data_IF_453734547540
#
_entry.id   IF_453734547540
#
_cell.length_a   1.000
_cell.length_b   1.000
_cell.length_c   1.000
_cell.angle_alpha   90.00
_cell.angle_beta   90.00
_cell.angle_gamma   90.00
#
_symmetry.space_group_name_H-M   'P 1'
#
loop_
_entity.id
_entity.type
_entity.pdbx_description
1 polymer ?
#
# COMPACT_ATOMS: atom_id res chain seq x y z
N UNK A 1 19.11 -20.05 3.35
CA UNK A 1 18.33 -21.29 3.37
C UNK A 1 18.09 -22.01 2.55
N UNK A 2 16.80 -22.95 2.29
CA UNK A 2 16.89 -23.81 1.16
C UNK A 2 15.66 -22.99 0.12
N UNK A 3 16.15 -23.02 -1.06
CA UNK A 3 14.68 -23.09 -1.85
C UNK A 3 13.63 -23.87 -1.59
N UNK A 4 12.44 -23.24 -1.54
CA UNK A 4 11.25 -23.91 -1.08
C UNK A 4 10.50 -25.00 -2.51
N UNK A 5 10.46 -26.37 -2.34
CA UNK A 5 9.94 -26.84 -3.67
C UNK A 5 8.82 -26.76 -3.90
N UNK A 6 7.70 -26.43 -2.34
CA UNK A 6 6.22 -26.48 -2.55
C UNK A 6 5.76 -25.56 -1.30
N UNK A 7 5.24 -25.00 -1.34
CA UNK A 7 4.07 -23.85 -0.98
C UNK A 7 2.93 -23.69 -1.26
N UNK A 8 2.00 -23.32 0.06
CA UNK A 8 0.83 -23.30 -0.85
C UNK A 8 0.24 -21.67 -1.23
N UNK A 9 1.36 -20.51 -1.10
CA UNK A 9 1.02 -19.30 -1.71
C UNK A 9 2.34 -19.11 -2.40
N UNK A 10 2.26 -18.38 -3.67
CA UNK A 10 3.80 -17.65 -3.77
C UNK A 10 3.15 -16.48 -4.39
N UNK A 11 3.70 -15.24 -3.50
CA UNK A 11 3.46 -14.28 -4.05
C UNK A 11 4.89 -13.08 -4.41
N UNK A 12 4.72 -12.70 -5.71
CA UNK A 12 5.38 -11.78 -6.90
C UNK A 12 5.42 -10.66 -6.81
N UNK A 13 6.80 -9.91 -6.22
CA UNK A 13 6.89 -8.69 -5.54
C UNK A 13 6.86 -7.99 -4.28
N UNK A 14 8.07 -7.92 -3.38
CA UNK A 14 8.27 -7.24 -2.42
C UNK A 14 8.30 -5.71 -2.36
N UNK A 15 7.51 -5.18 -2.95
CA UNK A 15 6.72 -3.84 -2.63
C UNK A 15 5.60 -4.12 -1.44
N UNK A 16 5.05 -2.77 -1.56
CA UNK A 16 3.88 -2.28 -0.37
C UNK A 16 2.40 -3.40 -0.74
N UNK A 17 2.35 -3.52 -2.12
CA UNK A 17 1.37 -4.66 -2.54
C UNK A 17 1.80 -6.02 -2.14
N UNK A 18 2.58 -6.76 -2.38
CA UNK A 18 2.92 -7.99 -1.95
C UNK A 18 2.73 -8.42 -0.11
N UNK A 19 3.87 -7.35 0.08
CA UNK A 19 3.91 -7.42 1.64
C UNK A 19 2.97 -7.36 2.49
N UNK A 20 1.79 -6.23 2.34
CA UNK A 20 0.96 -6.07 2.66
C UNK A 20 -0.35 -7.38 2.58
N UNK A 21 -0.17 -8.05 1.16
CA UNK A 21 -0.51 -9.18 1.15
C UNK A 21 -0.65 -10.35 1.97
N UNK A 22 1.09 -10.50 1.47
CA UNK A 22 1.76 -12.04 2.67
C UNK A 22 0.98 -11.63 3.98
N UNK A 23 1.24 -10.35 4.56
CA UNK A 23 1.15 -10.16 6.26
C UNK A 23 -0.19 -10.58 6.40
N UNK A 24 -0.97 -9.62 5.69
CA UNK A 24 -2.42 -9.72 6.13
C UNK A 24 -3.48 -11.03 6.09
N UNK A 25 -2.65 -11.94 4.83
CA UNK A 25 -2.88 -13.48 4.39
C UNK A 25 -2.76 -13.89 6.07
N UNK A 26 -1.49 -14.40 6.19
CA UNK A 26 -1.04 -15.15 7.29
C UNK A 26 -1.90 -14.70 8.18
N UNK A 27 -1.35 -13.62 8.38
CA UNK A 27 -2.72 -12.74 9.80
C UNK A 27 -4.23 -13.75 9.73
N UNK A 28 -4.70 -13.75 8.63
CA UNK A 28 -6.29 -14.55 8.75
C UNK A 28 -6.32 -16.19 8.72
N UNK A 29 -5.27 -16.56 7.72
CA UNK A 29 -4.91 -17.72 8.14
C UNK A 29 -4.87 -18.23 9.45
N UNK A 30 -3.96 -17.56 9.81
CA UNK A 30 -3.45 -18.19 11.66
C UNK A 30 -4.94 -17.58 12.82
N UNK A 31 -5.83 -16.42 12.55
CA UNK A 31 -7.05 -16.52 13.30
C UNK A 31 -8.18 -16.93 12.85
N UNK A 32 -8.01 -17.84 11.75
CA UNK A 32 -8.90 -19.13 11.32
C UNK A 32 -8.44 -20.36 11.62
N UNK A 33 -7.59 -20.60 12.13
CA UNK A 33 -7.23 -21.78 12.65
C UNK A 33 -6.26 -22.95 11.44
N UNK A 34 -6.05 -21.68 10.38
CA UNK A 34 -5.77 -22.58 9.15
C UNK A 34 -4.12 -22.56 8.56
N UNK A 35 -3.27 -22.47 9.28
CA UNK A 35 -2.37 -22.26 9.89
C UNK A 35 -1.97 -20.84 9.83
N UNK A 36 -0.35 -20.30 9.48
CA UNK A 36 0.44 -19.39 9.57
C UNK A 36 0.59 -18.59 8.12
N UNK A 37 2.16 -18.17 8.64
CA UNK A 37 2.66 -17.78 6.75
C UNK A 37 3.75 -18.54 6.33
N UNK A 38 4.11 -20.04 7.30
CA UNK A 38 4.87 -20.65 6.86
C UNK A 38 4.63 -21.35 5.60
N UNK A 39 4.04 -21.55 4.81
CA UNK A 39 3.17 -21.53 3.59
C UNK A 39 2.90 -20.96 2.44
N UNK A 40 3.36 -19.45 2.87
CA UNK A 40 3.11 -18.51 2.28
C UNK A 40 5.50 -17.59 1.62
N UNK A 41 5.33 -17.59 0.36
CA UNK A 41 6.66 -17.03 0.21
C UNK A 41 6.23 -15.80 -0.96
N UNK A 42 7.24 -14.96 -0.54
CA UNK A 42 7.40 -13.68 -1.30
C UNK A 42 8.47 -13.88 -2.04
N UNK A 43 8.41 -13.65 -3.50
CA UNK A 43 9.55 -13.50 -3.98
C UNK A 43 9.50 -12.17 -5.01
N UNK A 44 11.01 -11.49 -5.26
CA UNK A 44 11.18 -10.47 -5.45
C UNK A 44 12.82 -10.46 -6.81
N UNK A 45 12.59 -9.99 -7.55
CA UNK A 45 13.98 -10.37 -8.53
C UNK A 45 15.12 -9.24 -8.37
N UNK A 46 14.79 -8.75 -7.37
CA UNK A 46 15.86 -7.27 -6.57
C UNK A 46 15.17 -7.34 -5.18
N UNK A 47 15.53 -6.26 -4.25
CA UNK A 47 15.79 -6.50 -2.87
C UNK A 47 14.28 -5.79 -2.46
N UNK A 48 13.69 -5.76 -1.35
CA UNK A 48 12.23 -5.20 -0.49
C UNK A 48 12.57 -3.98 -0.53
N UNK A 49 11.35 -3.75 -1.67
CA UNK A 49 11.40 -1.96 -1.95
C UNK A 49 11.99 -1.12 -3.18
N UNK A 50 12.21 -2.03 -3.62
CA UNK A 50 13.34 -1.59 -5.04
C UNK A 50 12.79 -0.69 -6.34
N UNK A 51 11.41 -1.43 -6.11
CA UNK A 51 10.62 -0.88 -7.27
C UNK A 51 9.59 0.55 -6.66
N UNK A 52 8.82 0.76 -7.32
CA UNK A 52 8.10 2.00 -6.89
C UNK A 52 7.61 2.42 -5.39
N UNK A 53 7.40 1.47 -5.03
CA UNK A 53 7.26 1.63 -2.95
C UNK A 53 8.26 2.25 -2.18
N UNK A 54 9.94 1.82 -2.89
CA UNK A 54 11.06 2.67 -2.11
C UNK A 54 11.36 4.01 -2.82
N UNK A 55 10.75 4.58 -4.14
CA UNK A 55 10.99 5.68 -4.37
C UNK A 55 9.35 6.38 -4.26
N UNK A 56 8.42 6.33 -3.78
CA UNK A 56 7.30 6.69 -3.45
C UNK A 56 7.36 7.92 -2.35
N UNK A 57 6.53 9.13 -2.63
CA UNK A 57 6.78 10.32 -1.40
C UNK A 57 6.80 9.85 0.01
N UNK A 58 5.64 8.76 -0.32
CA UNK A 58 4.95 8.09 1.62
C UNK A 58 4.31 9.05 2.06
N UNK A 59 3.95 9.88 1.47
CA UNK A 59 2.72 10.48 1.85
C UNK A 59 1.24 9.77 2.00
N UNK A 60 0.90 9.99 3.11
CA UNK A 60 -0.79 8.97 3.91
C UNK A 60 -1.65 9.93 3.91
N UNK A 61 -2.71 10.47 3.45
CA UNK A 61 -3.79 10.78 3.55
C UNK A 61 -5.12 10.20 3.10
N UNK A 62 -6.35 10.90 3.48
CA UNK A 62 -7.95 10.46 2.60
C UNK A 62 -7.97 11.45 1.58
N UNK A 63 -7.34 12.26 1.46
CA UNK A 63 -7.89 13.23 -0.05
C UNK A 63 -7.81 12.78 -1.05
N UNK A 64 -8.90 12.44 -1.31
CA UNK A 64 -9.33 11.79 -2.89
C UNK A 64 -10.81 12.08 -2.99
N UNK A 65 -11.04 12.33 -4.65
CA UNK A 65 -12.19 12.76 -5.15
C UNK A 65 -13.22 11.35 -4.88
N UNK A 66 -12.58 10.54 -5.31
CA UNK A 66 -13.54 9.06 -5.69
C UNK A 66 -13.67 8.65 -4.30
N UNK A 67 -15.42 8.33 -3.77
CA UNK A 67 -15.55 7.72 -2.50
C UNK A 67 -15.34 6.57 -2.04
N UNK A 68 -15.02 5.76 -2.77
CA UNK A 68 -14.35 4.44 -2.61
C UNK A 68 -12.98 4.24 -2.34
N UNK A 69 -12.42 4.81 -2.78
CA UNK A 69 -10.99 5.51 -2.54
C UNK A 69 -10.63 6.36 -1.39
N UNK A 70 -11.54 7.28 -0.50
CA UNK A 70 -11.91 7.45 0.61
C UNK A 70 -12.11 6.65 1.78
N UNK A 71 -12.90 5.64 1.79
CA UNK A 71 -13.22 4.62 2.38
C UNK A 71 -11.90 3.81 2.34
N UNK A 72 -11.22 3.54 1.54
CA UNK A 72 -10.26 2.44 1.29
C UNK A 72 -8.97 3.14 2.47
N UNK A 73 -8.67 4.18 1.56
CA UNK A 73 -7.44 5.16 2.39
C UNK A 73 -7.70 5.78 4.19
N UNK A 74 -9.11 5.21 4.04
CA UNK A 74 -9.28 5.28 5.50
C UNK A 74 -8.87 3.87 6.47
N UNK A 75 -9.08 3.09 6.37
CA UNK A 75 -8.82 1.39 6.38
C UNK A 75 -7.57 1.90 6.31
N UNK A 76 -6.82 1.93 5.48
CA UNK A 76 -5.32 2.09 5.49
C UNK A 76 -4.50 3.16 5.68
N UNK A 77 -5.32 4.14 6.85
CA UNK A 77 -4.34 4.93 7.89
C UNK A 77 -4.53 4.35 9.25
N UNK A 78 -5.46 3.83 9.32
CA UNK A 78 -5.38 2.84 10.35
C UNK A 78 -4.29 1.71 10.36
N UNK A 79 -4.28 0.76 9.73
CA UNK A 79 -3.00 0.26 9.34
C UNK A 79 -2.07 0.98 9.63
N UNK A 80 -1.29 2.26 8.97
CA UNK A 80 -0.04 2.78 9.69
C UNK A 80 -0.24 3.27 10.87
N UNK A 81 -1.13 3.84 11.43
CA UNK A 81 -1.34 4.07 13.37
C UNK A 81 -1.14 2.97 13.61
N UNK A 82 -1.48 1.39 13.56
CA UNK A 82 -1.47 0.10 14.24
C UNK A 82 -0.61 0.30 15.00
N UNK A 83 0.90 0.72 14.03
CA UNK A 83 2.39 0.41 14.80
C UNK A 83 3.13 0.87 14.37
N UNK A 84 2.73 2.69 14.26
CA UNK A 84 3.57 3.77 13.46
C UNK A 84 4.53 3.66 13.66
N UNK A 85 5.46 3.29 15.12
CA UNK A 85 6.69 3.12 15.04
C UNK A 85 7.17 1.97 14.38
N UNK A 86 6.99 0.77 13.91
CA UNK A 86 7.45 -0.60 13.28
C UNK A 86 7.17 0.33 11.55
N UNK A 87 6.21 0.83 10.98
CA UNK A 87 6.03 1.32 9.59
C UNK A 87 6.71 2.72 9.34
N UNK A 88 7.55 3.37 10.60
CA UNK A 88 8.01 4.67 10.83
C UNK A 88 7.33 5.38 10.23
N UNK A 89 6.19 5.49 10.57
CA UNK A 89 4.43 6.56 10.64
C UNK A 89 4.63 7.95 11.25
N UNK A 90 4.32 8.63 10.82
CA UNK A 90 4.59 10.11 11.56
C UNK A 90 3.17 10.64 11.11
N UNK A 91 2.06 11.21 12.06
CA UNK A 91 0.86 11.33 12.38
C UNK A 91 1.09 12.96 12.38
N UNK A 92 1.42 13.70 11.68
CA UNK A 92 1.26 15.38 11.25
C UNK A 92 0.28 15.72 10.90
N UNK A 93 -0.24 14.62 10.40
CA UNK A 93 -2.00 15.10 9.44
C UNK A 93 -1.62 15.51 8.03
N UNK A 94 -2.46 15.65 7.35
CA UNK A 94 -2.23 15.97 5.93
C UNK A 94 -3.42 17.72 5.17
N UNK A 95 -2.47 18.75 4.59
CA UNK A 95 -3.52 19.84 4.45
C UNK A 95 -3.32 20.06 2.85
N UNK A 96 -5.00 19.86 2.59
CA UNK A 96 -4.70 21.00 1.25
C UNK A 96 -4.95 22.45 1.30
N UNK A 97 -4.38 22.89 0.52
CA UNK A 97 -4.59 24.66 0.64
C UNK A 97 -4.93 24.72 -0.99
N UNK A 98 -5.86 25.53 -1.30
CA UNK A 98 -6.81 25.27 -2.91
C UNK A 98 -7.11 26.87 -2.93
N UNK A 99 -6.55 27.59 -4.29
CA UNK A 99 -7.72 28.33 -4.52
C UNK A 99 -8.80 28.41 -4.94
N UNK A 100 -9.71 29.34 -5.26
CA UNK A 100 -11.10 29.60 -5.18
C UNK A 100 -11.66 29.05 -6.51
N UNK A 101 -10.76 28.14 -7.73
CA UNK A 101 -11.34 27.17 -8.67
C UNK A 101 -11.71 26.07 -8.29
N UNK A 102 -10.97 25.76 -6.74
CA UNK A 102 -10.88 24.40 -6.35
C UNK A 102 -11.19 24.04 -5.28
N UNK A 103 -12.77 25.15 -4.76
CA UNK A 103 -13.04 25.17 -3.66
C UNK A 103 -14.10 24.22 -3.00
N UNK A 104 -15.43 24.40 -4.53
CA UNK A 104 -16.53 23.29 -4.53
C UNK A 104 -15.53 22.42 -4.23
N UNK A 105 -14.69 21.33 -4.71
CA UNK A 105 -14.16 20.47 -5.14
C UNK A 105 -14.05 19.70 -3.73
N UNK A 106 -12.63 20.79 -3.34
CA UNK A 106 -12.61 20.58 -1.85
C UNK A 106 -13.61 20.15 -0.91
N UNK A 107 -14.80 21.26 -0.79
CA UNK A 107 -15.82 21.26 0.25
C UNK A 107 -16.48 19.69 -0.12
N UNK A 108 -16.43 19.20 -1.18
CA UNK A 108 -17.20 18.03 -1.45
C UNK A 108 -16.26 16.76 -1.01
N UNK A 109 -14.97 16.81 -1.08
CA UNK A 109 -13.86 15.99 -0.03
C UNK A 109 -14.42 16.00 1.10
N UNK A 110 -14.68 17.35 1.55
CA UNK A 110 -14.83 17.22 2.99
C UNK A 110 -16.24 16.68 3.78
N UNK A 111 -17.16 17.23 2.77
CA UNK A 111 -18.46 16.51 3.31
C UNK A 111 -18.85 15.29 3.09
N UNK A 112 -17.90 14.52 2.09
CA UNK A 112 -17.53 12.60 1.95
C UNK A 112 -16.86 12.16 2.74
N UNK A 113 -15.63 13.30 3.29
CA UNK A 113 -14.92 12.47 5.04
C UNK A 113 -15.32 12.74 6.06
N UNK A 114 -16.75 13.93 5.94
CA UNK A 114 -17.39 13.38 7.18
C UNK A 114 -18.60 12.47 7.59
N UNK A 115 -18.89 12.25 6.14
CA UNK A 115 -20.52 11.00 5.96
C UNK A 115 -19.12 9.62 6.55
N UNK A 116 -18.25 9.31 6.24
CA UNK A 116 -17.62 8.59 6.95
C UNK A 116 -16.83 8.68 7.76
N UNK A 117 -16.99 9.45 8.87
CA UNK A 117 -16.42 9.73 9.86
C UNK A 117 -14.91 10.04 10.38
N UNK A 118 -14.49 10.57 8.90
CA UNK A 118 -13.22 10.83 8.75
C UNK A 118 -12.52 12.21 9.34
N UNK A 119 -11.64 12.63 10.70
CA UNK A 119 -11.58 13.72 11.37
C UNK A 119 -10.78 14.66 10.41
N UNK A 120 -11.54 15.43 9.67
CA UNK A 120 -10.89 16.62 8.97
C UNK A 120 -11.29 18.44 9.31
N UNK A 121 -10.90 19.23 9.01
CA UNK A 121 -11.11 20.39 9.19
C UNK A 121 -11.12 21.44 7.57
N UNK A 122 -12.75 21.83 7.28
CA UNK A 122 -12.69 22.75 6.23
C UNK A 122 -12.74 23.90 6.39
N UNK A 123 -11.55 25.11 5.52
CA UNK A 123 -11.77 26.08 6.11
C UNK A 123 -12.26 26.89 4.91
N UNK A 124 -13.00 27.89 4.45
CA UNK A 124 -13.29 28.68 3.26
C UNK A 124 -13.16 30.20 3.74
N UNK A 125 -12.96 30.67 2.41
CA UNK A 125 -12.89 32.15 2.31
C UNK A 125 -11.43 32.71 3.16
N UNK A 126 -10.58 33.36 1.82
CA UNK A 126 -9.55 34.03 1.88
C UNK A 126 -8.74 34.32 3.31
N UNK A 127 -9.59 35.36 4.34
CA UNK A 127 -9.10 35.37 5.58
C UNK A 127 -8.79 34.45 6.02
N UNK A 128 -10.38 33.84 6.59
CA UNK A 128 -10.27 32.54 7.32
C UNK A 128 -9.10 31.61 6.94
N UNK A 129 -8.93 31.73 6.17
CA UNK A 129 -7.69 30.30 5.45
C UNK A 129 -6.48 31.14 5.85
N UNK A 130 -6.51 31.92 5.20
CA UNK A 130 -4.88 33.09 5.81
C UNK A 130 -4.92 32.98 7.61
N UNK A 131 -5.67 33.14 8.03
CA UNK A 131 -6.01 33.65 9.73
C UNK A 131 -5.49 31.90 10.03
N UNK A 132 -5.88 31.08 9.45
CA UNK A 132 -5.67 29.78 10.30
C UNK A 132 -4.20 29.26 9.62
N UNK A 133 -3.83 29.39 8.20
CA UNK A 133 -2.62 29.34 8.21
C UNK A 133 -1.61 29.58 9.15
N UNK A 134 -1.99 31.04 9.71
CA UNK A 134 -0.76 32.12 10.21
C UNK A 134 -0.72 31.27 12.20
N UNK A 135 -1.85 30.74 12.33
CA UNK A 135 -1.83 30.10 13.46
C UNK A 135 -0.96 28.81 13.58
N UNK A 136 -0.43 28.57 12.29
CA UNK A 136 -0.28 27.27 12.16
C UNK A 136 1.61 27.28 11.73
N UNK A 137 1.70 28.39 11.15
CA UNK A 137 2.72 28.65 10.51
C UNK A 137 3.12 30.02 10.26
N UNK A 138 3.86 31.02 11.36
CA UNK A 138 3.46 32.22 11.58
C UNK A 138 4.25 32.85 10.79
N UNK A 139 5.06 32.80 9.57
CA UNK A 139 5.47 33.15 8.44
C UNK A 139 4.96 32.85 7.05
N UNK A 140 3.55 32.87 7.42
CA UNK A 140 3.05 32.30 5.76
C UNK A 140 2.53 33.20 5.02
N UNK A 141 3.24 33.29 4.31
CA UNK A 141 2.68 34.52 2.95
C UNK A 141 2.08 34.43 1.90
N UNK A 142 1.81 32.62 1.23
CA UNK A 142 1.11 32.20 0.20
C UNK A 142 -0.28 33.24 0.16
N UNK A 143 -0.12 33.49 -1.47
CA UNK A 143 -1.53 34.23 -1.71
C UNK A 143 -2.72 33.85 -2.84
N UNK A 144 -3.64 34.09 -2.25
CA UNK A 144 -4.66 33.34 -3.71
C UNK A 144 -5.61 32.48 -3.24
N UNK A 145 -5.14 31.84 -2.07
CA UNK A 145 -5.62 30.58 -1.14
C UNK A 145 -7.12 31.40 -0.31
N UNK A 146 -8.17 30.28 -1.01
CA UNK A 146 -9.57 30.68 -0.43
C UNK A 146 -10.15 29.61 0.05
N UNK A 147 -9.34 28.36 0.78
CA UNK A 147 -9.51 27.05 1.05
C UNK A 147 -8.48 26.42 1.50
N UNK A 148 -8.77 26.07 3.23
CA UNK A 148 -7.89 24.90 3.43
C UNK A 148 -8.50 23.52 3.86
N UNK A 149 -8.29 22.32 3.40
CA UNK A 149 -8.81 21.17 4.09
C UNK A 149 -7.74 20.70 4.91
N UNK A 150 -7.97 20.66 5.76
CA UNK A 150 -7.25 19.81 7.04
C UNK A 150 -7.43 18.81 7.21
N UNK A 151 -6.59 17.70 7.06
CA UNK A 151 -7.34 16.39 7.75
C UNK A 151 -6.10 16.20 9.32
N UNK A 152 -6.49 15.83 9.86
CA UNK A 152 -6.10 15.69 11.46
C UNK A 152 -5.67 14.08 11.52
N UNK A 153 -6.13 12.89 10.89
CA UNK A 153 -5.53 11.75 10.43
C UNK A 153 -4.61 12.09 9.52
N UNK A 154 -3.82 11.25 9.06
CA UNK A 154 -3.10 10.86 7.97
C UNK A 154 -1.24 11.88 8.15
N UNK A 155 -0.45 11.71 7.23
CA UNK A 155 0.95 12.21 7.72
C UNK A 155 1.64 11.69 6.48
N UNK A 156 3.06 11.33 6.96
CA UNK A 156 3.73 10.81 6.01
C UNK A 156 4.23 9.39 6.51
N UNK A 157 4.64 8.18 5.80
CA UNK A 157 5.71 7.23 6.39
C UNK A 157 7.24 7.25 5.47
N UNK A 158 8.52 7.16 6.31
CA UNK A 158 9.68 6.70 5.34
C UNK A 158 9.07 5.71 4.70
N UNK A 159 9.51 5.99 3.58
CA UNK A 159 8.67 4.65 2.33
C UNK A 159 9.55 3.35 2.76
N UNK A 160 11.02 3.82 2.60
CA UNK A 160 11.60 2.50 2.59
C UNK A 160 11.79 1.64 3.57
N UNK A 161 11.69 2.39 4.63
CA UNK A 161 11.24 2.20 6.00
C UNK A 161 10.02 1.03 6.35
N UNK A 162 9.36 1.62 6.16
CA UNK A 162 7.81 1.23 5.73
C UNK A 162 7.30 0.02 5.21
N UNK A 163 8.33 -0.22 4.39
CA UNK A 163 8.44 -1.53 3.47
C UNK A 163 8.96 -2.27 4.08
N UNK A 164 10.11 -2.22 4.71
CA UNK A 164 11.02 -3.44 5.06
C UNK A 164 10.23 -3.74 6.80
N UNK A 165 9.29 -2.66 7.23
CA UNK A 165 8.54 -3.11 8.43
C UNK A 165 7.16 -3.81 8.08
N UNK A 166 6.32 -3.83 6.97
CA UNK A 166 5.83 -4.86 6.18
C UNK A 166 6.30 -6.41 6.18
N UNK A 167 8.07 -6.26 5.72
CA UNK A 167 8.49 -7.29 5.58
C UNK A 167 8.33 -7.89 7.20
N UNK A 168 8.98 -7.32 7.78
CA UNK A 168 9.09 -7.63 9.31
C UNK A 168 8.10 -8.28 10.31
N UNK A 169 6.91 -7.83 9.75
CA UNK A 169 5.23 -8.18 10.38
C UNK A 169 5.03 -9.63 9.66
N UNK A 170 4.97 -9.88 8.33
CA UNK A 170 5.36 -10.82 7.32
C UNK A 170 6.03 -12.26 7.81
N UNK A 171 7.04 -11.80 8.03
CA UNK A 171 8.35 -12.52 8.78
C UNK A 171 8.19 -12.73 10.07
N UNK A 172 7.64 -12.19 11.13
CA UNK A 172 7.36 -12.92 11.93
C UNK A 172 6.01 -13.36 12.41
N UNK A 173 4.88 -13.86 11.19
CA UNK A 173 4.56 -14.96 11.15
C UNK A 173 4.82 -16.05 10.34
N UNK A 174 5.62 -15.97 10.04
CA UNK A 174 6.72 -17.00 9.33
C UNK A 174 6.45 -17.21 7.96
N UNK A 175 6.27 -15.79 7.41
CA UNK A 175 6.00 -15.82 5.73
C UNK A 175 7.89 -15.84 5.32
N UNK A 176 8.22 -16.55 4.32
CA UNK A 176 9.82 -16.39 3.73
C UNK A 176 9.66 -15.49 2.73
N UNK A 177 10.63 -14.39 2.98
CA UNK A 177 10.67 -13.70 1.49
C UNK A 177 11.94 -14.08 0.63
N UNK A 178 12.34 -14.11 -0.71
CA UNK A 178 13.24 -14.94 -1.12
C UNK A 178 13.63 -13.60 -2.48
N UNK A 179 13.93 -12.71 -1.91
CA UNK A 179 14.97 -11.13 -2.98
C UNK A 179 16.10 -12.19 -3.96
N UNK A 180 16.55 -11.21 -4.95
CA UNK A 180 17.15 -11.56 -6.10
C UNK A 180 16.62 -12.76 -6.70
N UNK A 181 15.43 -13.40 -6.93
CA UNK A 181 14.79 -14.58 -7.67
C UNK A 181 13.68 -14.04 -8.71
N UNK A 182 13.92 -13.97 -9.53
CA UNK A 182 13.33 -13.68 -11.06
C UNK A 182 12.37 -14.97 -11.50
N UNK A 183 10.83 -14.43 -11.38
CA UNK A 183 10.09 -15.24 -11.68
C UNK A 183 10.61 -15.12 -13.70
N UNK A 184 10.65 -16.36 -14.13
CA UNK A 184 10.34 -16.95 -15.54
C UNK A 184 9.78 -17.32 -16.17
N UNK A 185 8.54 -17.65 -15.60
CA UNK A 185 7.43 -18.68 -16.39
C UNK A 185 6.18 -18.67 -15.27
N UNK A 186 5.03 -19.75 -15.11
CA UNK A 186 4.13 -20.46 -14.65
C UNK A 186 3.75 -21.80 -15.19
N UNK A 187 3.84 -23.01 -14.53
CA UNK A 187 3.04 -24.00 -14.96
C UNK A 187 1.92 -24.16 -14.08
N UNK A 188 0.91 -24.32 -15.40
CA UNK A 188 -0.30 -25.42 -15.13
C UNK A 188 -0.36 -26.53 -15.97
N UNK A 189 -1.91 -26.56 -14.81
CA UNK A 189 -2.19 -28.29 -14.71
C UNK A 189 -2.31 -28.82 -16.45
N UNK A 190 -2.08 -30.22 -16.16
CA UNK A 190 -2.20 -31.05 -17.30
C UNK A 190 -3.54 -30.81 -18.18
N UNK A 191 -4.77 -30.32 -17.68
CA UNK A 191 -5.87 -30.20 -17.87
C UNK A 191 -6.77 -28.85 -17.51
N UNK A 192 -5.89 -27.97 -17.05
CA UNK A 192 -6.59 -27.10 -16.54
C UNK A 192 -5.69 -25.47 -16.93
N UNK A 193 -6.38 -24.71 -16.93
CA UNK A 193 -5.71 -23.42 -17.37
C UNK A 193 -5.35 -22.93 -15.43
N UNK A 194 -5.82 -23.93 -14.62
CA UNK A 194 -5.05 -23.43 -13.37
C UNK A 194 -3.18 -23.21 -12.99
N UNK A 195 -2.74 -22.61 -12.45
CA UNK A 195 -1.60 -22.06 -12.23
C UNK A 195 -1.49 -23.17 -10.92
N UNK A 196 -0.21 -24.33 -11.52
CA UNK A 196 -0.13 -24.86 -10.41
C UNK A 196 1.13 -24.97 -9.80
N UNK A 197 2.31 -23.79 -10.26
CA UNK A 197 3.69 -23.80 -9.96
C UNK A 197 4.07 -22.81 -10.30
N UNK A 198 5.32 -21.72 -10.07
CA UNK A 198 6.21 -20.63 -10.56
C UNK A 198 7.58 -21.06 -10.60
N UNK A 199 7.30 -20.73 -12.28
CA UNK A 199 8.96 -20.86 -12.37
C UNK A 199 10.40 -19.63 -12.50
N UNK A 200 11.37 -20.19 -11.68
CA UNK A 200 12.05 -18.84 -11.52
C UNK A 200 13.72 -19.42 -11.77
N UNK A 201 14.85 -18.39 -11.69
CA UNK A 201 16.17 -18.32 -12.30
C UNK A 201 16.61 -19.11 -11.21
N UNK A 202 15.90 -19.59 -10.01
CA UNK A 202 16.60 -20.56 -8.82
C UNK A 202 15.80 -22.28 -8.69
N UNK A 203 15.18 -21.95 -9.45
CA UNK A 203 14.34 -23.42 -9.27
C UNK A 203 12.51 -22.97 -9.58
N UNK A 204 11.83 -24.34 -9.80
CA UNK A 204 10.11 -24.35 -9.44
C UNK A 204 9.89 -24.53 -7.94
N UNK A 205 8.75 -23.34 -7.86
CA UNK A 205 8.23 -23.22 -6.63
C UNK A 205 6.69 -24.21 -6.95
N UNK A 206 6.45 -25.35 -6.72
CA UNK A 206 4.61 -25.73 -6.42
C UNK A 206 4.17 -24.91 -5.75
N UNK A 207 3.10 -24.54 -6.21
CA UNK A 207 1.80 -23.61 -5.19
C UNK A 207 0.26 -24.36 -5.56
N UNK A 208 -0.63 -23.91 -4.82
CA UNK A 208 -1.78 -23.85 -5.41
C UNK A 208 -2.41 -22.53 -5.68
N UNK A 209 -1.73 -21.30 -5.00
CA UNK A 209 -2.27 -19.85 -5.64
C UNK A 209 -1.22 -18.95 -6.01
N UNK A 210 -1.09 -18.15 -6.69
CA UNK A 210 -0.15 -16.89 -6.91
C UNK A 210 -0.82 -15.22 -6.89
N UNK A 211 0.03 -14.95 -6.55
CA UNK A 211 -0.30 -13.34 -6.06
C UNK A 211 0.54 -12.60 -6.87
N UNK A 212 0.29 -11.67 -7.66
CA UNK A 212 0.98 -10.89 -8.47
C UNK A 212 0.90 -9.48 -8.25
N UNK A 213 1.72 -9.19 -7.19
CA UNK A 213 2.19 -7.80 -6.53
C UNK A 213 3.39 -7.01 -7.36
N UNK A 214 3.44 -7.36 -8.71
CA UNK A 214 4.82 -6.87 -9.36
C UNK A 214 4.93 -5.16 -9.65
N UNK A 215 4.00 -4.60 -9.50
CA UNK A 215 3.53 -3.48 -9.71
C UNK A 215 3.75 -2.73 -11.11
N UNK A 216 4.55 -2.27 -11.77
CA UNK A 216 4.91 -1.53 -12.81
C UNK A 216 4.89 -2.28 -14.04
N UNK A 217 5.40 -3.63 -13.17
CA UNK A 217 5.46 -4.73 -14.08
C UNK A 217 4.60 -5.89 -14.53
N UNK A 218 3.64 -5.79 -13.94
CA UNK A 218 2.47 -6.59 -14.28
C UNK A 218 2.38 -7.11 -15.65
N UNK A 219 2.34 -5.82 -16.49
CA UNK A 219 1.72 -6.57 -17.70
C UNK A 219 2.93 -7.58 -18.72
N UNK A 220 4.85 -8.15 -17.92
CA UNK A 220 4.94 -9.20 -18.57
C UNK A 220 4.34 -10.04 -17.70
N UNK A 221 3.70 -9.99 -17.02
CA UNK A 221 3.15 -11.48 -16.18
C UNK A 221 1.57 -11.81 -16.97
N UNK A 222 1.48 -10.57 -17.29
CA UNK A 222 -0.34 -10.55 -18.21
C UNK A 222 0.43 -11.62 -19.45
N UNK A 223 1.49 -11.11 -20.38
CA UNK A 223 1.50 -11.54 -21.08
C UNK A 223 2.33 -13.17 -20.90
N UNK A 224 2.97 -13.67 -20.29
CA UNK A 224 3.18 -14.49 -19.35
C UNK A 224 2.21 -15.84 -19.04
N UNK A 225 1.20 -15.14 -18.69
CA UNK A 225 -0.17 -15.89 -18.62
C UNK A 225 -0.84 -16.06 -19.37
N UNK A 226 -0.79 -15.47 -20.73
CA UNK A 226 -1.62 -15.30 -22.06
C UNK A 226 -2.94 -14.47 -22.27
N UNK A 227 -2.96 -13.85 -20.99
CA UNK A 227 -4.04 -13.39 -20.44
C UNK A 227 -4.91 -12.07 -21.84
N UNK A 228 -5.94 -12.52 -22.09
CA UNK A 228 -6.63 -11.25 -22.92
C UNK A 228 -6.29 -9.67 -22.45
N UNK A 229 -5.70 -8.82 -23.80
CA UNK A 229 -5.26 -7.43 -23.47
C UNK A 229 -7.22 -6.65 -23.23
#
# INVERSE_FOLDING_TARGET
MAFPEKVDYVIVGAGIHGLSTAWHLAAKLKAKGKGDGSKIVVIDKDSIAAGASGIACGVVRNNYYQPAMRELMAMCVEVWESDAKNFHYHDVGYMQISPECMESDVAEIYAQQKNIGYDSVFIQGKKDSENYMKKMFGDWQAQGITSVLHEKRGGYANNTSAIYGLADKAEALGVKILTGTTVTGFEFGSNSNAVTGVQTDKGTIKCEQVIVGAGPWIKSFWDMLELPN
#
